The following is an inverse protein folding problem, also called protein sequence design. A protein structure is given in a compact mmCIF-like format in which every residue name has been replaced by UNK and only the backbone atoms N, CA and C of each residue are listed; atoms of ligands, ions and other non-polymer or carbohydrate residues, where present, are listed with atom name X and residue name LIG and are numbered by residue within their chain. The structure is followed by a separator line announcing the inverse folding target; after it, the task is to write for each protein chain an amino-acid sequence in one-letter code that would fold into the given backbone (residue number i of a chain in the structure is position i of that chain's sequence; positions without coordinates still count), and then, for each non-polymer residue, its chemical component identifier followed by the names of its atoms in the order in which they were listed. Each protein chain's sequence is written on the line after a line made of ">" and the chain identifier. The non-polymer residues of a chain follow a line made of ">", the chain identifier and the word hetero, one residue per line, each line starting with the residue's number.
data_IF_843505574075
#
_entry.id   IF_843505574075
#
_cell.length_a   1.000
_cell.length_b   1.000
_cell.length_c   1.000
_cell.angle_alpha   90.00
_cell.angle_beta   90.00
_cell.angle_gamma   90.00
#
_symmetry.space_group_name_H-M   'P 1'
#
loop_
_entity.id
_entity.type
_entity.pdbx_description
1 polymer ?
#
# COMPACT_ATOMS: atom_id res chain seq x y z
N UNK A 1 31.55 11.17 -6.24
CA UNK A 1 30.40 10.66 -5.46
C UNK A 1 28.81 11.89 -6.70
N UNK A 2 28.29 11.11 -7.35
CA UNK A 2 27.24 11.64 -8.09
C UNK A 2 26.41 11.86 -7.42
N UNK A 3 25.48 13.47 -6.92
CA UNK A 3 25.16 14.15 -6.04
C UNK A 3 23.87 13.25 -6.56
N UNK A 4 23.11 13.26 -7.26
CA UNK A 4 21.50 12.86 -7.89
C UNK A 4 21.74 11.42 -7.53
N UNK A 5 22.43 10.62 -7.45
CA UNK A 5 22.36 8.68 -6.78
C UNK A 5 22.48 9.16 -5.08
N UNK A 6 23.66 10.01 -4.90
CA UNK A 6 23.52 10.30 -3.45
C UNK A 6 21.99 10.48 -2.91
N UNK A 7 20.98 11.62 -3.41
CA UNK A 7 19.77 12.21 -3.59
C UNK A 7 18.84 10.68 -3.40
N UNK A 8 18.97 9.91 -4.26
CA UNK A 8 17.95 8.84 -4.83
C UNK A 8 18.68 7.82 -3.27
N UNK A 9 19.59 7.26 -2.81
CA UNK A 9 19.73 6.62 -2.02
C UNK A 9 19.29 6.82 -0.64
N UNK A 10 19.61 8.40 -0.48
CA UNK A 10 18.75 8.71 0.80
C UNK A 10 17.62 8.88 1.08
N UNK A 11 16.95 8.72 0.01
CA UNK A 11 14.90 8.95 -0.22
C UNK A 11 15.07 7.35 0.17
N UNK A 12 15.47 6.50 -0.82
CA UNK A 12 15.06 5.12 -0.73
C UNK A 12 15.67 4.51 0.95
N UNK A 13 16.73 4.84 1.75
CA UNK A 13 16.95 4.67 2.99
C UNK A 13 15.82 5.06 3.55
N UNK A 14 15.24 6.37 3.96
CA UNK A 14 14.29 7.04 4.13
C UNK A 14 12.91 5.77 4.26
N UNK A 15 12.57 5.42 2.52
CA UNK A 15 11.56 3.99 2.39
C UNK A 15 11.52 2.70 3.29
N UNK A 16 13.22 2.65 3.54
CA UNK A 16 13.47 1.24 4.41
C UNK A 16 13.30 1.67 5.62
N UNK A 17 13.80 3.19 6.26
CA UNK A 17 13.61 3.55 8.08
C UNK A 17 12.09 3.36 8.09
N UNK A 18 10.80 3.62 7.22
CA UNK A 18 9.55 3.70 7.50
C UNK A 18 8.96 1.85 7.39
N UNK A 19 9.04 1.32 6.77
CA UNK A 19 9.28 -0.06 6.56
C UNK A 19 9.18 -0.64 8.03
N UNK A 20 10.63 -0.15 8.62
CA UNK A 20 11.51 -1.13 9.76
C UNK A 20 10.36 -0.46 10.95
N UNK A 21 10.21 0.93 10.84
CA UNK A 21 9.56 1.40 12.31
C UNK A 21 8.14 1.28 11.84
N UNK A 22 7.20 1.06 11.29
CA UNK A 22 5.92 0.31 10.93
C UNK A 22 5.57 -1.17 10.63
N UNK A 23 6.31 -1.72 10.58
CA UNK A 23 6.41 -3.36 10.31
C UNK A 23 7.21 -4.40 10.60
N UNK A 24 7.27 -4.71 11.75
CA UNK A 24 8.43 -6.23 11.88
C UNK A 24 8.45 -7.30 11.14
N UNK A 25 7.21 -7.41 10.60
CA UNK A 25 6.91 -8.61 10.21
C UNK A 25 6.97 -8.78 8.34
N UNK A 26 6.46 -7.24 7.89
CA UNK A 26 7.11 -6.99 6.03
C UNK A 26 8.63 -6.89 6.40
N UNK A 27 9.15 -6.04 7.45
CA UNK A 27 10.58 -6.22 7.34
C UNK A 27 11.14 -7.14 7.56
N UNK A 28 10.88 -8.14 8.14
CA UNK A 28 11.61 -9.62 7.80
C UNK A 28 11.29 -10.67 6.85
N UNK A 29 9.64 -10.22 5.96
CA UNK A 29 9.70 -10.69 4.93
C UNK A 29 10.57 -10.38 3.72
N UNK A 30 10.92 -9.34 3.51
CA UNK A 30 11.71 -8.69 2.62
C UNK A 30 13.00 -8.95 2.68
N UNK A 31 13.53 -9.19 4.06
CA UNK A 31 15.30 -10.06 4.09
C UNK A 31 15.53 -11.28 3.76
N UNK A 32 14.05 -11.95 3.24
CA UNK A 32 14.23 -13.44 2.48
C UNK A 32 14.64 -13.26 1.16
N UNK A 33 14.18 -11.75 0.83
CA UNK A 33 14.03 -11.71 -0.70
C UNK A 33 15.75 -11.76 -1.21
N UNK A 34 16.01 -11.29 -2.62
CA UNK A 34 17.21 -11.08 -2.99
C UNK A 34 17.70 -9.37 -2.31
N UNK A 35 18.57 -9.29 -2.21
CA UNK A 35 19.16 -7.97 -1.80
C UNK A 35 18.62 -7.37 -2.83
N UNK A 36 19.08 -7.29 -4.64
CA UNK A 36 18.62 -5.94 -5.41
C UNK A 36 17.78 -5.79 -5.63
N UNK A 37 16.11 -6.72 -5.00
CA UNK A 37 14.68 -6.35 -4.95
C UNK A 37 14.62 -5.56 -3.50
N UNK A 38 15.75 -5.20 -2.72
CA UNK A 38 15.01 -4.42 -1.25
C UNK A 38 15.03 -3.23 -1.07
N UNK A 39 15.65 -2.47 -2.27
CA UNK A 39 15.16 -0.65 -2.30
C UNK A 39 14.19 -0.87 -3.29
N UNK A 40 13.58 -1.62 -3.93
CA UNK A 40 12.44 -1.25 -4.55
C UNK A 40 11.32 -1.64 -3.45
N UNK A 41 11.09 -3.17 -3.47
CA UNK A 41 9.90 -3.34 -2.05
C UNK A 41 10.06 -2.43 -0.92
N UNK A 42 11.06 -1.95 -0.31
CA UNK A 42 10.72 -0.79 0.61
C UNK A 42 10.35 0.74 -0.13
N UNK A 43 10.82 1.12 -1.30
CA UNK A 43 9.89 2.19 -1.66
C UNK A 43 8.73 2.01 -2.39
N UNK A 44 8.23 0.75 -2.65
CA UNK A 44 6.73 0.40 -2.78
C UNK A 44 5.87 0.49 -1.24
N UNK A 45 6.61 -0.37 -0.53
CA UNK A 45 5.72 -0.34 0.76
C UNK A 45 6.13 1.21 1.66
N UNK A 46 6.78 2.09 1.70
CA UNK A 46 6.93 3.35 2.26
C UNK A 46 5.96 4.24 1.61
N UNK A 47 5.67 4.44 0.46
CA UNK A 47 4.16 5.08 -0.23
C UNK A 47 2.83 3.89 0.56
N UNK A 48 3.09 3.34 0.56
CA UNK A 48 1.49 2.39 0.92
C UNK A 48 1.41 2.86 2.58
N UNK A 49 2.61 2.70 3.16
CA UNK A 49 2.52 3.07 4.90
C UNK A 49 1.99 4.88 4.71
N UNK A 50 3.05 5.68 3.81
CA UNK A 50 2.97 6.97 3.96
C UNK A 50 1.13 7.35 4.05
N UNK A 51 0.82 7.07 2.64
CA UNK A 51 -0.62 7.13 2.43
C UNK A 51 -1.57 6.36 3.68
N UNK A 52 -1.49 5.16 4.36
CA UNK A 52 -2.01 4.80 5.50
C UNK A 52 -2.15 5.58 6.41
N UNK A 53 -0.97 6.38 6.66
CA UNK A 53 -0.67 7.33 8.15
C UNK A 53 -1.81 8.86 7.52
N UNK A 54 -1.73 9.14 6.55
CA UNK A 54 -2.62 10.18 6.28
C UNK A 54 -4.04 10.16 6.77
N UNK A 55 -4.68 8.79 6.23
CA UNK A 55 -5.93 8.10 6.76
C UNK A 55 -6.03 8.07 8.07
N UNK A 56 -5.02 7.23 8.76
CA UNK A 56 -5.37 6.97 10.17
C UNK A 56 -4.58 7.92 11.37
N UNK A 57 -3.92 8.73 10.89
CA UNK A 57 -2.88 9.09 12.38
C UNK A 57 -3.81 10.76 12.42
N UNK A 58 -4.08 11.73 11.31
CA UNK A 58 -4.27 13.09 10.92
C UNK A 58 -5.36 13.55 11.68
N UNK A 59 -5.96 12.99 12.51
CA UNK A 59 -7.46 13.83 12.87
C UNK A 59 -7.90 15.70 13.10
N UNK A 60 -6.66 15.63 13.68
CA UNK A 60 -6.89 17.27 13.58
C UNK A 60 -6.68 17.95 12.38
N UNK A 61 -6.57 17.43 11.13
CA UNK A 61 -5.92 17.93 10.25
C UNK A 61 -7.22 17.58 9.01
N UNK A 62 -7.27 18.25 7.62
CA UNK A 62 -8.08 17.90 6.94
C UNK A 62 -7.46 16.94 6.01
N UNK A 63 -7.55 15.62 6.54
CA UNK A 63 -7.29 13.90 5.58
C UNK A 63 -7.35 14.40 3.74
N UNK A 64 -9.10 14.79 3.43
CA UNK A 64 -9.21 14.78 2.09
C UNK A 64 -8.15 15.80 1.41
N UNK A 65 -7.83 16.81 2.21
CA UNK A 65 -6.74 17.50 1.30
C UNK A 65 -5.40 16.91 1.21
N UNK A 66 -4.77 16.81 2.53
CA UNK A 66 -3.66 16.07 2.56
C UNK A 66 -3.63 14.97 1.53
N UNK A 67 -4.43 14.33 1.23
CA UNK A 67 -4.50 12.69 0.35
C UNK A 67 -4.71 13.24 -0.89
N UNK A 68 -5.38 14.09 -1.20
CA UNK A 68 -5.28 14.95 -2.80
C UNK A 68 -4.47 15.16 -3.11
N UNK A 69 -3.36 16.45 -1.76
CA UNK A 69 -2.19 16.87 -2.36
C UNK A 69 -1.10 15.42 -2.25
N UNK A 70 -1.14 15.00 -1.61
CA UNK A 70 -0.23 13.49 -1.71
C UNK A 70 -0.57 12.50 -3.17
N UNK A 71 -2.07 12.26 -3.68
CA UNK A 71 -1.95 12.07 -4.99
C UNK A 71 -1.52 12.89 -6.19
N UNK A 72 -1.53 14.05 -6.25
CA UNK A 72 -0.96 15.28 -6.94
C UNK A 72 0.20 15.24 -6.85
N UNK A 73 0.88 15.13 -5.87
CA UNK A 73 2.31 15.12 -5.78
C UNK A 73 2.98 14.11 -6.33
N UNK A 74 2.18 12.55 -6.08
CA UNK A 74 2.93 11.49 -6.45
C UNK A 74 3.13 11.45 -8.08
N UNK A 75 1.90 11.98 -9.04
CA UNK A 75 1.49 11.85 -9.83
C UNK A 75 2.85 12.80 -10.70
N UNK A 76 3.00 14.05 -10.31
CA UNK A 76 3.72 15.08 -10.66
C UNK A 76 5.87 14.22 -10.06
N UNK A 77 5.84 13.58 -9.40
CA UNK A 77 6.98 13.19 -9.02
C UNK A 77 7.53 11.88 -10.14
N UNK A 78 6.64 10.99 -10.24
CA UNK A 78 6.46 10.08 -11.10
C UNK A 78 6.92 10.61 -12.86
N UNK A 79 6.22 11.95 -12.77
CA UNK A 79 6.21 12.12 -14.75
C UNK A 79 7.38 13.21 -14.29
N UNK A 80 8.17 13.84 -13.53
CA UNK A 80 9.12 14.57 -13.57
C UNK A 80 10.55 13.72 -13.37
N UNK A 81 10.14 12.32 -12.69
CA UNK A 81 11.36 11.55 -12.40
C UNK A 81 12.19 11.82 -11.23
N UNK A 82 11.46 12.93 -10.03
CA UNK A 82 11.99 13.47 -8.94
C UNK A 82 10.57 14.20 -8.25
N UNK A 83 11.47 14.24 -6.57
CA UNK A 83 10.28 14.73 -5.65
C UNK A 83 11.52 14.99 -4.37
N UNK A 84 10.86 16.23 -3.94
CA UNK A 84 11.02 17.20 -2.54
C UNK A 84 11.03 16.43 -1.59
N UNK A 85 9.79 15.27 -1.76
CA UNK A 85 9.12 14.32 -0.76
C UNK A 85 10.59 13.45 -1.09
N UNK A 86 11.25 12.63 0.14
CA UNK A 86 11.86 11.48 0.17
C UNK A 86 11.25 10.00 -0.08
N UNK A 87 9.74 10.26 0.04
CA UNK A 87 8.96 8.99 -0.02
C UNK A 87 8.56 8.80 -1.20
N UNK A 88 8.17 9.72 -1.88
CA UNK A 88 7.44 9.98 -3.20
C UNK A 88 8.50 10.00 -4.28
N UNK A 89 9.73 10.48 -3.70
CA UNK A 89 11.28 10.22 -4.34
C UNK A 89 11.69 8.66 -4.87
N UNK A 90 11.51 8.37 -4.06
CA UNK A 90 11.78 6.46 -3.74
C UNK A 90 10.82 6.01 -4.61
N UNK A 91 9.70 6.16 -4.40
CA UNK A 91 8.32 5.61 -5.08
C UNK A 91 8.50 6.07 -6.15
N UNK A 92 8.23 7.31 -6.77
CA UNK A 92 8.58 7.20 -8.26
C UNK A 92 9.89 6.48 -9.16
N UNK A 93 10.89 6.23 -8.67
CA UNK A 93 11.83 5.55 -8.73
C UNK A 93 11.64 4.18 -8.90
N UNK A 94 10.91 3.78 -7.89
CA UNK A 94 10.74 2.13 -8.06
C UNK A 94 9.56 1.88 -8.70
N UNK A 95 8.31 3.15 -9.56
CA UNK A 95 7.94 3.25 -10.57
C UNK A 95 8.58 2.98 -11.83
N UNK A 96 9.52 4.20 -11.93
CA UNK A 96 10.19 4.30 -13.47
C UNK A 96 10.89 3.00 -13.36
N UNK A 97 11.63 2.68 -12.71
CA UNK A 97 12.79 1.44 -12.55
C UNK A 97 12.09 0.05 -13.30
N UNK A 98 10.57 -0.31 -13.00
CA UNK A 98 10.35 -1.09 -12.78
C UNK A 98 9.11 -1.52 -13.34
N UNK A 99 8.22 0.10 -14.15
CA UNK A 99 7.31 0.13 -15.38
C UNK A 99 6.31 -0.76 -14.44
N UNK A 100 5.62 0.26 -13.10
CA UNK A 100 4.96 0.03 -12.69
C UNK A 100 3.54 0.54 -13.32
N UNK A 101 2.45 -0.21 -12.94
CA UNK A 101 1.12 0.49 -13.46
C UNK A 101 0.68 1.60 -12.60
N UNK A 102 0.13 2.52 -13.25
CA UNK A 102 -0.57 3.87 -12.94
C UNK A 102 -2.14 3.01 -12.41
N UNK A 103 -2.73 2.41 -12.85
CA UNK A 103 -3.75 1.68 -12.33
C UNK A 103 -3.76 1.25 -11.28
N UNK A 104 -2.50 0.72 -10.77
CA UNK A 104 -2.44 0.19 -9.50
C UNK A 104 -2.08 0.96 -8.12
N UNK A 105 -1.54 2.52 -8.88
CA UNK A 105 -1.36 3.63 -7.96
C UNK A 105 -3.08 4.44 -7.27
N UNK A 106 -3.86 4.39 -8.86
CA UNK A 106 -5.02 5.51 -8.77
C UNK A 106 -6.05 3.65 -7.89
N UNK A 107 -5.71 2.68 -7.99
CA UNK A 107 -6.95 2.17 -7.14
C UNK A 107 -6.39 1.73 -5.45
N UNK A 108 -5.23 1.61 -5.24
CA UNK A 108 -4.50 2.07 -4.14
C UNK A 108 -5.42 3.34 -3.28
N UNK A 109 -4.88 4.60 -4.47
CA UNK A 109 -5.45 5.54 -4.05
C UNK A 109 -7.15 6.19 -3.69
N UNK A 110 -7.83 5.01 -4.16
CA UNK A 110 -9.32 5.51 -4.45
C UNK A 110 -9.85 4.31 -3.08
N UNK A 111 -8.99 3.29 -2.52
CA UNK A 111 -8.86 2.73 -1.52
C UNK A 111 -9.06 3.37 -0.62
N UNK A 112 -7.61 4.56 -0.28
CA UNK A 112 -7.41 5.91 0.99
C UNK A 112 -8.77 6.71 0.70
N UNK A 113 -9.34 7.05 -0.48
CA UNK A 113 -10.34 8.13 0.02
C UNK A 113 -11.75 7.45 0.50
N UNK A 114 -12.17 6.28 -0.16
CA UNK A 114 -12.97 5.11 0.62
C UNK A 114 -13.06 4.98 1.93
N UNK A 115 -11.78 5.43 2.51
CA UNK A 115 -11.35 5.22 4.03
C UNK A 115 -11.81 6.48 4.74
N UNK A 116 -11.96 7.32 4.25
CA UNK A 116 -12.03 8.81 4.64
C UNK A 116 -13.84 9.24 4.67
N UNK A 117 -14.31 8.15 3.62
CA UNK A 117 -15.84 8.47 3.77
C UNK A 117 -16.55 7.24 4.68
N UNK A 118 -17.54 7.81 5.61
CA UNK A 118 -17.99 7.08 6.69
C UNK A 118 -19.06 6.28 6.10
N UNK A 119 -18.53 4.99 5.46
CA UNK A 119 -19.55 4.49 5.00
C UNK A 119 -19.86 3.00 5.49
N UNK A 120 -20.59 2.13 5.96
CA UNK A 120 -21.37 0.47 5.70
C UNK A 120 -20.97 -0.06 4.40
N UNK A 121 -19.87 -0.48 4.13
CA UNK A 121 -19.57 -0.91 2.90
C UNK A 121 -20.57 -1.79 2.32
N UNK A 122 -21.18 -1.63 0.87
CA UNK A 122 -22.10 -3.03 0.45
C UNK A 122 -20.71 -3.86 -0.41
N UNK A 123 -21.29 -4.91 -0.40
CA UNK A 123 -20.29 -6.55 -0.78
C UNK A 123 -19.70 -5.88 -2.16
N UNK A 124 -20.52 -5.09 -3.12
CA UNK A 124 -19.77 -4.52 -4.08
C UNK A 124 -18.55 -3.54 -3.83
N UNK A 125 -18.27 -2.79 -2.72
CA UNK A 125 -17.53 -1.68 -2.61
C UNK A 125 -16.21 -2.34 -1.87
N UNK A 126 -16.76 -3.51 -0.64
CA UNK A 126 -15.95 -4.26 -0.40
C UNK A 126 -14.96 -5.28 -1.24
N UNK A 127 -15.21 -5.90 -2.32
CA UNK A 127 -14.22 -6.13 -3.17
C UNK A 127 -13.64 -5.32 -4.00
N UNK A 128 -13.82 -3.75 -4.13
CA UNK A 128 -13.32 -2.38 -4.96
C UNK A 128 -12.15 -2.27 -3.78
N UNK A 129 -12.59 -1.86 -2.49
CA UNK A 129 -11.89 -1.77 -1.30
C UNK A 129 -10.47 -2.86 -1.09
N UNK A 130 -10.95 -4.65 -1.34
CA UNK A 130 -9.99 -5.31 -0.84
C UNK A 130 -8.65 -5.54 -2.03
N UNK A 131 -9.54 -4.99 -3.49
CA UNK A 131 -8.64 -5.15 -4.42
C UNK A 131 -7.90 -3.75 -4.52
N UNK A 132 -7.93 -2.45 -4.19
CA UNK A 132 -6.88 -1.31 -3.87
C UNK A 132 -6.09 -1.25 -2.71
N UNK A 133 -7.09 -1.66 -1.74
CA UNK A 133 -6.33 -1.62 -0.39
C UNK A 133 -5.17 -3.00 -0.19
N UNK A 134 -5.15 -4.10 -0.87
CA UNK A 134 -4.34 -5.07 -0.81
C UNK A 134 -3.86 -5.68 -2.11
N UNK A 135 -4.92 -5.88 -3.03
CA UNK A 135 -4.00 -6.54 -4.04
C UNK A 135 -3.50 -5.98 -5.33
N UNK A 136 -3.52 -4.86 -5.28
CA UNK A 136 -2.86 -4.03 -6.24
C UNK A 136 -1.15 -3.84 -5.77
N UNK A 137 -1.08 -3.47 -3.63
CA UNK A 137 0.15 -3.91 -3.13
C UNK A 137 1.05 -5.10 -3.85
N UNK A 138 0.03 -6.40 -3.84
CA UNK A 138 1.09 -7.18 -4.36
C UNK A 138 1.35 -7.39 -5.70
N UNK A 139 0.63 -6.54 -6.77
CA UNK A 139 0.81 -6.74 -8.32
C UNK A 139 1.75 -5.62 -8.04
N UNK A 140 2.46 -4.38 -7.45
CA UNK A 140 3.65 -3.88 -7.58
C UNK A 140 4.55 -4.26 -7.30
N UNK A 141 4.60 -5.18 -6.13
CA UNK A 141 5.76 -6.06 -5.65
C UNK A 141 6.11 -6.96 -6.92
N UNK A 142 4.97 -7.71 -7.31
CA UNK A 142 5.14 -8.64 -8.75
C UNK A 142 5.73 -8.16 -9.80
N UNK A 143 5.36 -6.35 -10.38
CA UNK A 143 6.19 -5.80 -11.40
C UNK A 143 7.41 -5.97 -10.80
N UNK A 144 8.32 -5.74 -9.65
CA UNK A 144 9.66 -5.47 -9.24
C UNK A 144 10.25 -7.30 -9.20
N UNK A 145 9.32 -8.19 -8.70
CA UNK A 145 10.12 -9.36 -8.70
C UNK A 145 9.91 -10.18 -9.97
N UNK A 146 9.40 -9.98 -11.27
CA UNK A 146 9.45 -9.88 -12.55
C UNK A 146 10.94 -8.98 -13.99
N UNK A 147 10.75 -8.08 -12.87
CA UNK A 147 11.91 -7.24 -13.49
C UNK A 147 12.03 -7.27 -15.71
N UNK A 148 10.77 -6.85 -15.89
CA UNK A 148 10.30 -6.43 -17.05
C UNK A 148 10.11 -7.63 -17.76
N UNK A 149 10.01 -8.94 -17.10
CA UNK A 149 9.11 -10.02 -18.23
C UNK A 149 7.71 -9.91 -17.45
N UNK A 150 6.61 -9.45 -19.27
CA UNK A 150 5.48 -9.44 -18.60
C UNK A 150 4.72 -11.00 -18.68
N UNK A 151 5.16 -11.52 -19.16
CA UNK A 151 4.97 -12.88 -19.62
C UNK A 151 4.47 -14.03 -18.13
N UNK A 152 5.67 -13.51 -17.37
CA UNK A 152 5.99 -14.02 -16.27
C UNK A 152 4.88 -13.22 -15.01
N UNK A 153 4.99 -12.26 -15.04
CA UNK A 153 3.80 -11.27 -14.79
C UNK A 153 2.44 -11.59 -14.67
N UNK A 154 2.02 -11.85 -15.96
CA UNK A 154 0.35 -12.55 -16.27
C UNK A 154 0.45 -13.82 -15.43
N UNK A 155 1.46 -14.53 -15.52
CA UNK A 155 1.18 -16.25 -15.23
C UNK A 155 1.29 -15.90 -13.70
N UNK A 156 1.78 -14.82 -12.88
CA UNK A 156 1.99 -14.84 -11.59
C UNK A 156 0.81 -13.55 -11.11
N UNK A 157 0.10 -13.00 -11.95
CA UNK A 157 -0.84 -11.97 -11.93
C UNK A 157 -2.08 -12.57 -10.50
N UNK A 158 -2.75 -13.64 -11.25
CA UNK A 158 -3.99 -14.40 -10.43
C UNK A 158 -3.26 -14.68 -8.93
N UNK A 159 -2.41 -15.84 -8.52
CA UNK A 159 -1.52 -15.76 -7.30
C UNK A 159 -1.38 -14.81 -6.11
N UNK A 160 -0.63 -13.90 -6.75
CA UNK A 160 -0.50 -12.21 -6.41
C UNK A 160 -1.53 -11.80 -5.82
N UNK A 161 -2.69 -11.60 -6.63
CA UNK A 161 -3.76 -10.70 -6.16
C UNK A 161 -4.76 -11.76 -5.05
N UNK A 162 -4.45 -13.11 -5.25
CA UNK A 162 -4.96 -14.20 -3.80
C UNK A 162 -4.28 -13.57 -2.40
N UNK A 163 -2.94 -13.57 -2.59
CA UNK A 163 -2.44 -13.81 -1.53
C UNK A 163 -2.45 -11.91 -0.97
N UNK A 164 -2.14 -11.33 -1.69
CA UNK A 164 -2.91 -9.78 -1.10
C UNK A 164 -4.30 -9.95 -0.24
N UNK A 165 -5.50 -10.40 -1.43
CA UNK A 165 -6.72 -10.36 -0.64
C UNK A 165 -6.74 -11.27 1.39
N UNK A 166 -5.84 -12.17 0.67
CA UNK A 166 -5.45 -13.22 1.91
C UNK A 166 -4.76 -12.54 3.08
N UNK A 167 -3.81 -11.95 2.91
CA UNK A 167 -3.54 -10.80 4.15
C UNK A 167 -4.24 -9.49 4.49
N UNK A 168 -5.06 -8.98 3.57
CA UNK A 168 -6.26 -7.97 3.91
C UNK A 168 -7.14 -8.45 5.01
N UNK A 169 -7.45 -10.05 4.51
CA UNK A 169 -8.61 -10.68 5.42
C UNK A 169 -7.69 -10.86 6.49
N UNK A 170 -6.54 -11.12 6.64
CA UNK A 170 -5.89 -11.54 8.23
C UNK A 170 -5.85 -10.08 8.96
N UNK A 171 -5.74 -9.14 8.25
CA UNK A 171 -5.65 -7.60 8.75
C UNK A 171 -7.16 -7.82 9.42
N UNK A 172 -8.08 -8.10 8.73
CA UNK A 172 -9.73 -7.30 9.14
C UNK A 172 -10.10 -8.24 10.31
N UNK A 173 -9.37 -9.74 10.64
CA UNK A 173 -9.65 -10.22 11.84
C UNK A 173 -8.76 -9.94 12.75
N UNK A 174 -8.01 -9.78 12.65
CA UNK A 174 -6.69 -9.04 13.74
C UNK A 174 -7.17 -7.65 14.43
N UNK A 175 -8.04 -7.01 13.32
CA UNK A 175 -8.10 -5.49 13.81
C UNK A 175 -9.77 -5.61 13.99
N UNK A 176 -10.37 -6.41 14.14
CA UNK A 176 -11.65 -6.90 14.29
C UNK A 176 -12.66 -6.05 15.48
N UNK A 177 -11.97 -6.23 16.20
CA UNK A 177 -12.61 -5.18 17.79
C UNK A 177 -12.57 -3.98 17.74
N UNK A 178 -11.11 -3.71 17.30
CA UNK A 178 -10.94 -1.89 17.31
C UNK A 178 -11.18 -1.03 16.12
N UNK A 179 -11.40 -1.61 15.21
CA UNK A 179 -12.49 -1.63 13.67
C UNK A 179 -14.06 -1.25 14.04
N UNK A 180 -14.64 -2.40 15.19
CA UNK A 180 -16.01 -2.14 15.44
C UNK A 180 -16.12 -0.99 16.52
N UNK A 181 -15.24 -1.05 17.51
CA UNK A 181 -15.61 -0.12 18.70
C UNK A 181 -15.23 1.18 18.58
N UNK A 182 -13.90 1.55 17.73
CA UNK A 182 -13.47 2.60 17.19
C UNK A 182 -13.74 3.39 16.22
N UNK A 183 -14.08 2.55 15.09
CA UNK A 183 -14.48 3.00 13.90
C UNK A 183 -15.82 2.81 13.34
N UNK A 184 -16.77 2.00 14.09
CA UNK A 184 -17.97 1.60 13.35
C UNK A 184 -17.70 0.62 12.19
N UNK A 185 -17.16 -0.11 12.25
CA UNK A 185 -16.63 -0.37 10.34
C UNK A 185 -17.04 -2.43 11.34
N UNK A 186 -17.18 -2.64 10.09
CA UNK A 186 -17.73 -4.05 9.92
C UNK A 186 -17.21 -4.38 8.28
N UNK A 187 -16.19 -5.27 7.78
CA UNK A 187 -15.98 -5.27 6.71
C UNK A 187 -16.10 -6.45 6.43
N UNK A 188 -16.98 -7.71 6.95
CA UNK A 188 -17.31 -8.88 6.12
C UNK A 188 -18.46 -8.97 6.23
N UNK A 189 -19.03 -9.22 5.00
CA UNK A 189 -20.85 -8.65 4.57
C UNK A 189 -21.30 -10.28 4.74
N UNK A 190 -22.76 -9.52 5.70
CA UNK A 190 -23.45 -9.87 5.99
C UNK A 190 -22.92 -10.98 7.85
N UNK A 191 -21.68 -10.55 7.82
CA UNK A 191 -21.89 -11.12 9.42
C UNK A 191 -21.94 -9.36 10.51
N UNK A 192 -22.39 -10.01 11.48
CA UNK A 192 -22.50 -8.75 12.66
C UNK A 192 -21.83 -9.65 13.98
N UNK A 193 -20.65 -8.64 13.95
CA UNK A 193 -19.72 -8.56 15.28
C UNK A 193 -20.52 -9.07 16.46
N UNK A 194 -21.61 -9.22 16.91
CA UNK A 194 -22.67 -9.13 18.01
C UNK A 194 -22.86 -10.35 17.72
N UNK A 195 -22.79 -11.14 16.67
CA UNK A 195 -23.30 -12.81 16.87
C UNK A 195 -22.42 -13.45 16.95
N UNK A 196 -20.87 -13.01 16.84
CA UNK A 196 -19.42 -13.75 17.01
C UNK A 196 -20.06 -14.30 18.86
N UNK A 197 -19.84 -15.47 18.86
CA UNK A 197 -20.30 -16.47 20.33
C UNK A 197 -19.30 -17.19 19.91
N UNK A 198 -18.51 -18.31 21.67
CA UNK A 198 -18.26 -18.83 21.39
C UNK A 198 -18.46 -20.45 21.16
N UNK A 199 -19.88 -20.36 20.66
CA UNK A 199 -20.28 -21.67 20.19
C UNK A 199 -19.80 -22.01 19.44
N UNK A 200 -19.21 -23.19 19.20
CA UNK A 200 -19.46 -24.06 17.24
C UNK A 200 -20.09 -24.84 16.97
#
# INVERSE_FOLDING_TARGET
>A
MDQQQLFTDTSLACAQLITRRYSTSFSLGIRTLDKSLHRAIYAVYGFVRWADEIVDTFHTQNKAVLLAEFERDTYVAIAAGFSLNPVLHAFQWAVNAYTIDHEFIDAFLRSMEMDLEDRNYRQELYEQYIYGSAEVVGLRCLRVFCQGQPALFEQLRAPARRLGAAFQKVNFLRDIRSDYEERGRVYFPGLRYEQFDDAA
#
